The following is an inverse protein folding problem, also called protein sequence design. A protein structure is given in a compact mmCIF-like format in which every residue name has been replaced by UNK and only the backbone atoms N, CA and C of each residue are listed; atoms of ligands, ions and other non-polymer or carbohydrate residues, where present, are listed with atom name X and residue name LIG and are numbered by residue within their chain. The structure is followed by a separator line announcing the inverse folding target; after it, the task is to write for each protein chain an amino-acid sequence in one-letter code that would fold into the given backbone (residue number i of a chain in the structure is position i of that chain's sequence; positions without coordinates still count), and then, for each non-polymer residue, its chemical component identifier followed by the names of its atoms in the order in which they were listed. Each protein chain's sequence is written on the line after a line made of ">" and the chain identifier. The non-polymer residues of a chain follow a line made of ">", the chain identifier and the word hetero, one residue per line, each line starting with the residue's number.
data_IF_452967744609
#
_entry.id   IF_452967744609
#
_cell.length_a   1.000
_cell.length_b   1.000
_cell.length_c   1.000
_cell.angle_alpha   90.00
_cell.angle_beta   90.00
_cell.angle_gamma   90.00
#
_symmetry.space_group_name_H-M   'P 1'
#
loop_
_entity.id
_entity.type
_entity.pdbx_description
1 polymer ?
#
# COMPACT_ATOMS: atom_id res chain seq x y z
N UNK A 1 1.35 -2.50 7.56
CA UNK A 1 0.54 -1.61 6.60
C UNK A 1 0.81 -0.48 6.85
N UNK A 2 0.52 0.53 5.33
CA UNK A 2 0.58 2.05 5.35
C UNK A 2 -0.19 1.75 4.07
N UNK A 3 -0.65 3.42 4.11
CA UNK A 3 -0.86 3.66 2.65
C UNK A 3 0.37 4.80 1.52
N UNK A 4 -0.17 4.32 0.63
CA UNK A 4 0.68 4.62 -0.49
C UNK A 4 -0.43 5.79 -1.45
N UNK A 5 0.31 7.38 -1.78
CA UNK A 5 -0.62 8.30 -2.19
C UNK A 5 -0.40 7.76 -3.35
N UNK A 6 0.66 6.99 -4.11
CA UNK A 6 0.92 7.26 -5.61
C UNK A 6 1.42 5.65 -5.55
N UNK A 7 0.81 4.51 -6.85
CA UNK A 7 1.51 3.74 -7.29
C UNK A 7 3.06 4.05 -7.22
N UNK A 8 3.77 2.95 -7.03
CA UNK A 8 5.26 3.18 -7.57
C UNK A 8 5.27 2.82 -8.51
N UNK A 9 6.64 3.71 -9.03
CA UNK A 9 6.62 3.52 -10.96
C UNK A 9 7.62 1.84 -10.92
N UNK A 10 8.29 1.52 -12.35
CA UNK A 10 9.05 0.24 -12.57
C UNK A 10 10.46 0.53 -12.01
N UNK A 11 11.46 2.46 -12.02
CA UNK A 11 12.07 3.09 -11.38
C UNK A 11 12.46 3.08 -9.87
N UNK A 12 11.42 2.98 -9.03
CA UNK A 12 11.33 3.46 -7.93
C UNK A 12 12.21 2.14 -6.82
N UNK A 13 13.09 2.74 -5.85
CA UNK A 13 13.53 1.96 -4.96
C UNK A 13 13.04 1.39 -3.57
N UNK A 14 12.53 2.58 -3.66
CA UNK A 14 11.34 2.99 -2.32
C UNK A 14 10.31 3.28 -2.42
N UNK A 15 9.45 3.10 -1.67
CA UNK A 15 8.29 3.75 -1.15
C UNK A 15 7.53 4.87 0.05
N UNK A 16 7.28 5.58 -0.01
CA UNK A 16 6.77 6.21 1.29
C UNK A 16 5.57 5.79 1.65
N UNK A 17 5.24 5.84 2.75
CA UNK A 17 4.12 5.23 3.71
C UNK A 17 3.66 6.10 4.65
N UNK A 18 2.18 6.31 4.59
CA UNK A 18 1.48 7.12 5.48
C UNK A 18 0.93 5.86 6.92
N UNK A 19 0.65 6.09 7.91
CA UNK A 19 -0.03 5.73 8.95
C UNK A 19 0.85 4.47 9.21
N UNK A 20 1.92 4.02 9.78
CA UNK A 20 2.27 2.60 9.57
C UNK A 20 1.82 2.07 10.58
N UNK A 21 1.28 0.95 10.26
CA UNK A 21 0.80 0.12 11.50
C UNK A 21 0.41 -1.48 11.43
N UNK A 22 0.71 -2.32 12.52
CA UNK A 22 0.59 -4.00 12.36
C UNK A 22 -0.86 -4.14 11.41
N UNK A 23 -1.28 -5.52 11.31
CA UNK A 23 -2.55 -4.96 10.49
C UNK A 23 -3.49 -5.78 10.94
N UNK A 24 -3.56 -5.74 12.42
CA UNK A 24 -4.45 -5.53 13.71
C UNK A 24 -4.84 -4.28 13.79
N UNK A 25 -4.09 -3.33 13.34
CA UNK A 25 -4.22 -1.92 13.70
C UNK A 25 -3.77 -1.42 15.11
N UNK A 26 -2.64 -1.97 15.50
CA UNK A 26 -2.03 -1.83 16.36
C UNK A 26 -0.79 -1.03 16.15
N UNK A 27 -0.16 -0.38 16.74
CA UNK A 27 0.98 0.23 16.90
C UNK A 27 2.38 -0.61 16.59
N UNK A 28 3.70 -0.31 15.42
CA UNK A 28 4.25 -1.23 15.20
C UNK A 28 5.57 -0.79 16.37
N UNK A 29 6.27 -2.07 16.80
CA UNK A 29 6.92 -2.03 18.11
C UNK A 29 8.44 -1.09 17.78
N UNK A 30 8.74 -1.80 16.67
CA UNK A 30 10.21 -0.95 16.03
C UNK A 30 9.80 0.50 15.26
N UNK A 31 9.04 1.26 15.85
CA UNK A 31 8.32 2.89 15.11
C UNK A 31 8.27 3.23 16.64
N UNK A 32 8.65 4.71 16.59
CA UNK A 32 8.63 5.48 17.53
C UNK A 32 6.73 6.36 17.37
N UNK A 33 5.45 6.19 18.74
CA UNK A 33 4.10 6.50 18.54
C UNK A 33 3.37 7.57 17.64
N UNK A 34 4.70 8.78 17.11
CA UNK A 34 4.62 9.82 16.69
C UNK A 34 4.92 10.11 15.44
N UNK A 35 5.60 8.46 14.56
CA UNK A 35 5.87 8.94 13.14
C UNK A 35 4.51 8.60 12.08
N UNK A 36 3.96 9.19 11.77
CA UNK A 36 3.37 9.14 10.60
C UNK A 36 3.96 8.68 9.11
N UNK A 37 5.09 9.10 8.79
CA UNK A 37 5.43 9.19 7.60
C UNK A 37 6.62 7.75 7.59
N UNK A 38 6.95 6.79 6.75
CA UNK A 38 7.60 6.02 6.67
C UNK A 38 8.24 5.85 5.06
N UNK A 39 9.69 5.71 5.18
CA UNK A 39 10.62 5.17 3.94
C UNK A 39 10.70 3.67 3.79
N UNK A 40 10.02 2.73 3.00
CA UNK A 40 10.92 1.34 2.82
C UNK A 40 11.45 0.92 2.06
N UNK A 41 12.48 0.27 1.65
CA UNK A 41 12.77 -0.36 0.39
C UNK A 41 12.18 -1.08 -0.04
N UNK A 42 11.64 -1.54 -1.62
CA UNK A 42 10.69 -2.29 -2.25
C UNK A 42 11.55 -3.60 -2.11
N UNK A 43 12.83 -3.97 -2.01
CA UNK A 43 13.52 -5.37 -2.42
C UNK A 43 13.09 -6.01 -0.91
N UNK A 44 12.97 -5.75 0.58
CA UNK A 44 12.24 -6.17 1.64
C UNK A 44 10.90 -6.64 1.69
N UNK A 45 10.10 -6.11 0.63
CA UNK A 45 8.48 -6.04 1.05
C UNK A 45 8.08 -8.13 -0.26
N UNK A 46 7.15 -8.60 0.74
CA UNK A 46 7.06 -9.37 -0.03
C UNK A 46 5.94 -9.08 -1.44
N UNK A 47 4.97 -8.54 -1.02
CA UNK A 47 4.49 -7.90 -2.01
C UNK A 47 3.11 -6.52 -1.96
N UNK A 48 2.98 -5.89 -2.29
CA UNK A 48 1.76 -4.52 -2.26
C UNK A 48 0.67 -4.97 -3.21
N UNK A 49 -0.34 -4.78 -1.75
CA UNK A 49 -1.94 -4.94 -2.00
C UNK A 49 -2.24 -3.99 -2.59
N UNK A 50 -3.30 -4.26 -3.62
CA UNK A 50 -3.79 -2.59 -4.85
C UNK A 50 -5.00 -3.47 -4.25
N UNK A 51 -6.07 -2.60 -3.59
CA UNK A 51 -7.29 -2.82 -3.27
C UNK A 51 -8.11 -1.98 -4.13
N UNK A 52 -9.13 -2.83 -4.96
CA UNK A 52 -9.96 -1.84 -6.30
C UNK A 52 -10.85 -1.29 -5.13
N UNK A 53 -11.42 0.48 -5.90
CA UNK A 53 -13.13 0.80 -5.23
C UNK A 53 -14.02 0.26 -5.64
N UNK A 54 -15.16 0.19 -5.69
CA UNK A 54 -16.33 -0.16 -5.64
C UNK A 54 -16.59 0.27 -7.41
N UNK A 55 -15.86 1.42 -7.82
CA UNK A 55 -16.18 1.47 -8.98
C UNK A 55 -15.06 1.26 -10.63
N UNK A 56 -14.62 0.80 -9.58
CA UNK A 56 -13.23 -0.04 -10.88
C UNK A 56 -13.91 -1.97 -10.88
N UNK A 57 -14.58 -2.39 -10.18
CA UNK A 57 -15.36 -3.22 -10.64
C UNK A 57 -16.86 -3.47 -11.83
N UNK A 58 -16.83 -2.20 -11.87
CA UNK A 58 -18.40 -2.28 -12.73
C UNK A 58 -17.57 -2.32 -14.31
N UNK A 59 -16.16 -2.35 -14.79
CA UNK A 59 -15.68 -2.45 -16.13
C UNK A 59 -15.50 -3.94 -16.48
N UNK A 60 -15.96 -5.01 -16.58
CA UNK A 60 -15.50 -6.19 -16.84
C UNK A 60 -17.06 -6.82 -16.88
N UNK A 61 -18.13 -6.53 -17.58
CA UNK A 61 -18.88 -7.56 -18.15
C UNK A 61 -19.89 -7.56 -18.94
N UNK A 62 -18.92 -7.26 -20.32
CA UNK A 62 -19.34 -6.91 -21.41
C UNK A 62 -18.41 -7.92 -22.17
N UNK A 63 -18.88 -8.95 -23.01
CA UNK A 63 -18.09 -9.65 -23.44
C UNK A 63 -19.33 -10.84 -24.47
N UNK A 64 -20.38 -10.23 -25.14
CA UNK A 64 -21.11 -11.16 -25.66
C UNK A 64 -20.67 -12.12 -26.74
N UNK A 65 -21.17 -13.55 -26.38
CA UNK A 65 -21.58 -14.37 -27.43
C UNK A 65 -22.87 -15.00 -27.40
#
# INVERSE_FOLDING_TARGET
>A
MCELDQMPSLSDTIVIGKNPRKRDGKDMANILPNVTTVIWPISRMTFIEIVPTDDDEKVISFVRE
#
